data_IF_866270790138
#
_entry.id   IF_866270790138
#
_cell.length_a   1.000
_cell.length_b   1.000
_cell.length_c   1.000
_cell.angle_alpha   90.00
_cell.angle_beta   90.00
_cell.angle_gamma   90.00
#
_symmetry.space_group_name_H-M   'P 1'
#
loop_
_entity.id
_entity.type
_entity.pdbx_description
1 polymer ?
#
# COMPACT_ATOMS: atom_id res chain seq x y z
N UNK A 1 -26.41 26.63 -9.08
CA UNK A 1 -25.31 27.11 -8.38
C UNK A 1 -25.02 25.39 -7.50
N UNK A 2 -23.94 24.96 -8.42
CA UNK A 2 -23.19 23.32 -7.53
C UNK A 2 -22.05 24.33 -7.14
N UNK A 3 -22.27 24.22 -5.45
CA UNK A 3 -20.95 24.46 -5.15
C UNK A 3 -20.04 23.22 -5.05
N UNK A 4 -19.29 23.05 -5.52
CA UNK A 4 -18.32 22.33 -5.71
C UNK A 4 -17.35 22.42 -4.45
N UNK A 5 -17.83 21.54 -3.52
CA UNK A 5 -16.84 21.36 -2.09
C UNK A 5 -15.57 20.76 -2.82
N UNK A 6 -14.19 21.19 -3.12
CA UNK A 6 -12.97 20.94 -3.29
C UNK A 6 -13.00 20.88 -1.61
N UNK A 7 -12.89 19.16 -1.25
CA UNK A 7 -12.36 18.82 0.22
C UNK A 7 -10.85 18.90 -0.08
N UNK A 8 -10.45 19.52 0.82
CA UNK A 8 -8.86 19.80 1.29
C UNK A 8 -8.03 18.62 1.43
N UNK A 9 -6.80 18.87 0.88
CA UNK A 9 -5.79 17.67 1.73
C UNK A 9 -5.87 17.31 3.09
N UNK A 10 -5.82 16.46 3.34
CA UNK A 10 -5.42 15.75 4.72
C UNK A 10 -4.35 16.62 5.19
N UNK A 11 -3.97 16.87 6.55
CA UNK A 11 -2.80 17.45 7.03
C UNK A 11 -2.09 16.20 7.63
N UNK A 12 -0.69 16.14 7.99
CA UNK A 12 -0.07 14.91 8.09
C UNK A 12 -0.36 14.70 9.74
N UNK A 13 -0.96 15.92 10.30
CA UNK A 13 -1.21 15.83 11.81
C UNK A 13 -2.63 15.51 11.95
N UNK A 14 -3.36 15.33 10.62
CA UNK A 14 -5.17 14.92 10.51
C UNK A 14 -4.90 13.16 10.75
N UNK A 15 -4.18 12.92 9.41
CA UNK A 15 -3.27 11.38 9.11
C UNK A 15 -2.81 10.34 10.55
N UNK A 16 -2.08 11.00 10.92
CA UNK A 16 -1.68 11.14 12.37
C UNK A 16 -2.87 10.57 13.22
N UNK A 17 -3.60 11.63 13.80
CA UNK A 17 -4.64 11.02 14.58
C UNK A 17 -5.45 10.25 13.94
N UNK A 18 -6.18 10.00 12.51
CA UNK A 18 -6.94 8.48 11.98
C UNK A 18 -5.97 7.37 12.40
N UNK A 19 -4.72 7.80 12.14
CA UNK A 19 -4.41 6.44 12.42
C UNK A 19 -3.92 6.01 14.17
N UNK A 20 -4.04 7.23 14.59
CA UNK A 20 -3.73 6.39 16.15
C UNK A 20 -4.90 6.02 16.51
N UNK A 21 -6.31 6.53 16.29
CA UNK A 21 -7.68 5.90 16.68
C UNK A 21 -7.89 4.68 16.01
N UNK A 22 -7.52 4.34 14.48
CA UNK A 22 -7.97 3.27 14.29
C UNK A 22 -7.87 2.06 14.48
N UNK A 23 -6.81 1.64 15.09
CA UNK A 23 -6.09 0.27 15.74
C UNK A 23 -5.05 0.03 16.57
N UNK A 24 -4.81 -0.94 16.83
CA UNK A 24 -3.51 -1.22 17.57
C UNK A 24 -1.65 -0.51 16.53
N UNK A 25 -0.81 -0.06 17.26
CA UNK A 25 0.05 0.09 15.95
C UNK A 25 1.66 -0.30 17.02
N UNK A 26 2.54 -0.91 16.39
CA UNK A 26 3.95 -0.82 17.01
C UNK A 26 4.46 1.14 17.45
N UNK A 27 4.73 1.40 16.12
CA UNK A 27 4.91 2.95 15.51
C UNK A 27 4.50 3.56 15.07
N UNK A 28 4.25 4.69 15.21
CA UNK A 28 3.56 6.02 14.60
C UNK A 28 4.18 7.63 15.13
N UNK A 29 4.96 7.81 14.26
CA UNK A 29 5.42 9.21 14.14
C UNK A 29 5.95 10.04 13.10
N UNK A 30 6.04 11.17 13.30
CA UNK A 30 6.23 12.30 12.36
C UNK A 30 7.61 12.82 12.69
N UNK A 31 8.11 12.75 11.32
CA UNK A 31 9.44 13.12 10.84
C UNK A 31 9.43 13.92 9.59
N UNK A 32 10.76 14.58 9.56
CA UNK A 32 11.60 15.40 8.35
C UNK A 32 10.26 16.99 8.29
N UNK A 33 10.77 17.56 9.49
CA UNK A 33 9.95 18.73 9.87
C UNK A 33 8.30 18.64 9.71
N UNK A 34 7.95 18.03 10.02
CA UNK A 34 6.52 17.29 10.13
C UNK A 34 5.94 17.38 8.64
N UNK A 35 6.92 16.53 7.29
CA UNK A 35 6.13 16.42 6.39
C UNK A 35 6.05 14.85 6.06
N UNK A 36 7.24 14.09 7.38
CA UNK A 36 6.68 12.52 6.63
C UNK A 36 6.14 11.72 7.82
N UNK A 37 5.03 10.69 7.88
CA UNK A 37 4.21 10.00 8.35
C UNK A 37 4.96 8.99 8.43
N UNK A 38 5.13 7.68 9.77
CA UNK A 38 5.52 6.12 9.52
C UNK A 38 4.90 5.91 10.53
N UNK A 39 3.72 4.62 9.99
CA UNK A 39 3.23 3.62 10.76
C UNK A 39 4.02 2.69 10.72
N UNK A 40 3.88 1.74 11.81
CA UNK A 40 4.44 0.33 11.49
C UNK A 40 3.41 -0.74 12.78
N UNK A 41 3.10 -1.90 12.30
CA UNK A 41 1.97 -2.57 12.99
C UNK A 41 1.59 -4.20 12.30
N UNK A 42 1.18 -4.63 13.01
CA UNK A 42 0.56 -6.13 12.53
C UNK A 42 -0.66 -6.21 11.58
N UNK A 43 -0.91 -6.95 10.61
CA UNK A 43 -2.30 -7.07 9.80
C UNK A 43 -2.34 -8.59 9.96
N UNK A 44 -3.70 -9.05 10.38
CA UNK A 44 -3.87 -10.29 10.02
C UNK A 44 -5.30 -10.27 9.16
N UNK A 45 -5.39 -10.42 8.22
CA UNK A 45 -6.40 -10.66 6.71
C UNK A 45 -7.56 -11.60 7.55
N UNK A 46 -7.43 -12.57 8.08
CA UNK A 46 -8.72 -13.22 8.90
C UNK A 46 -8.33 -14.21 10.10
N UNK A 47 -9.33 -14.54 10.89
CA UNK A 47 -8.40 -14.90 12.19
C UNK A 47 -7.81 -16.30 11.68
N UNK A 48 -7.88 -16.62 10.65
CA UNK A 48 -6.70 -17.98 10.17
C UNK A 48 -5.68 -17.59 9.27
N UNK A 49 -5.67 -16.44 8.96
CA UNK A 49 -4.44 -15.90 8.12
C UNK A 49 -3.16 -16.01 9.16
N UNK A 50 -2.34 -15.41 8.69
CA UNK A 50 -0.23 -15.27 8.99
C UNK A 50 -0.66 -13.83 9.51
N UNK A 51 -0.19 -13.04 10.46
CA UNK A 51 0.10 -11.94 11.07
C UNK A 51 1.38 -11.50 10.07
N UNK A 52 1.34 -10.15 9.82
CA UNK A 52 2.03 -9.75 8.32
C UNK A 52 2.69 -8.24 9.46
N UNK A 53 3.88 -7.98 9.21
CA UNK A 53 4.41 -6.50 10.07
C UNK A 53 4.74 -6.03 8.73
N UNK A 54 3.60 -4.79 9.01
CA UNK A 54 3.83 -3.84 7.70
C UNK A 54 3.89 -2.61 8.00
N UNK A 55 4.50 -1.96 7.26
CA UNK A 55 4.58 -0.57 7.11
C UNK A 55 4.43 0.51 6.31
N UNK A 56 3.94 1.43 6.68
CA UNK A 56 2.92 2.17 5.49
C UNK A 56 4.06 3.65 6.02
N UNK A 57 4.82 4.03 5.00
CA UNK A 57 5.40 5.53 4.54
C UNK A 57 4.63 6.78 3.92
N UNK A 58 4.72 7.69 4.65
CA UNK A 58 4.10 8.98 3.60
C UNK A 58 4.50 10.20 3.69
N UNK A 59 4.85 10.97 2.94
CA UNK A 59 5.52 11.81 2.40
C UNK A 59 4.44 12.84 2.49
N UNK A 60 4.05 13.95 2.59
CA UNK A 60 2.68 15.20 2.56
C UNK A 60 3.18 15.49 1.02
N UNK A 61 1.77 15.00 -0.44
CA UNK A 61 2.58 15.65 -1.19
C UNK A 61 2.54 14.28 -2.35
N UNK A 62 2.82 13.12 -1.68
CA UNK A 62 3.07 11.92 -2.71
C UNK A 62 1.90 10.74 -2.35
N UNK A 63 1.74 9.83 -2.94
CA UNK A 63 1.12 8.75 -2.56
C UNK A 63 2.04 8.04 -1.24
N UNK A 64 1.29 7.28 -0.61
CA UNK A 64 1.64 6.66 0.38
C UNK A 64 1.84 5.15 -0.01
N UNK A 65 2.95 4.68 0.34
CA UNK A 65 4.11 3.64 0.44
C UNK A 65 3.67 2.63 1.42
N UNK A 66 2.64 1.20 1.14
CA UNK A 66 2.84 0.32 1.71
C UNK A 66 4.02 -0.73 1.67
N UNK A 67 3.99 -1.30 2.77
CA UNK A 67 5.49 -2.50 2.45
C UNK A 67 5.29 -3.73 3.74
N UNK A 68 5.16 -4.97 3.28
CA UNK A 68 5.49 -5.87 4.11
C UNK A 68 6.87 -6.55 4.73
N UNK A 69 7.29 -6.67 5.69
CA UNK A 69 8.52 -6.89 6.23
C UNK A 69 8.53 -8.19 7.12
N UNK A 70 7.57 -8.28 7.68
CA UNK A 70 7.77 -9.83 7.76
C UNK A 70 6.29 -10.41 7.40
N UNK A 71 6.37 -11.86 7.54
CA UNK A 71 7.06 -12.16 7.09
C UNK A 71 7.69 -12.39 5.50
N UNK A 72 9.16 -12.83 5.31
CA UNK A 72 9.78 -12.28 3.63
C UNK A 72 8.40 -13.13 2.75
N UNK A 73 7.98 -12.10 1.84
CA UNK A 73 6.76 -12.88 0.82
C UNK A 73 7.11 -13.60 -0.14
N UNK A 74 8.75 -12.95 -0.66
CA UNK A 74 9.36 -13.82 -1.54
C UNK A 74 9.79 -15.42 -1.22
N UNK A 75 9.99 -15.19 0.08
CA UNK A 75 10.13 -16.64 1.43
C UNK A 75 9.32 -17.65 0.68
N UNK A 76 7.82 -16.97 0.87
CA UNK A 76 6.64 -17.71 1.16
C UNK A 76 5.87 -17.74 -0.29
N UNK A 77 6.46 -17.29 -1.43
CA UNK A 77 5.78 -17.63 -2.74
C UNK A 77 6.72 -18.11 -3.54
N UNK A 78 7.88 -18.69 -2.80
CA UNK A 78 9.37 -19.38 -3.35
C UNK A 78 9.49 -18.70 -4.90
N UNK A 79 9.98 -19.89 -6.08
CA UNK A 79 10.20 -19.11 -6.84
C UNK A 79 8.88 -18.65 -7.86
N UNK A 80 8.00 -18.44 -7.82
CA UNK A 80 7.02 -17.43 -8.13
C UNK A 80 6.89 -16.41 -7.86
N UNK A 81 6.50 -15.50 -9.23
CA UNK A 81 6.09 -14.26 -9.49
C UNK A 81 4.67 -13.84 -8.65
N UNK A 82 5.20 -13.02 -7.66
CA UNK A 82 3.71 -12.34 -6.62
C UNK A 82 3.28 -11.61 -7.62
N UNK A 83 1.74 -11.51 -7.99
CA UNK A 83 0.60 -10.83 -8.36
C UNK A 83 1.05 -9.78 -7.71
N UNK A 84 0.62 -8.30 -8.37
CA UNK A 84 0.26 -7.17 -7.46
C UNK A 84 1.26 -6.50 -6.77
N UNK A 85 2.59 -6.93 -6.66
CA UNK A 85 3.93 -6.91 -5.78
C UNK A 85 4.98 -5.51 -6.46
N UNK A 86 5.42 -4.95 -6.60
CA UNK A 86 5.95 -4.16 -7.14
C UNK A 86 7.44 -4.90 -6.90
N UNK A 87 8.45 -4.36 -8.29
CA UNK A 87 10.04 -5.31 -8.14
C UNK A 87 10.55 -4.90 -7.08
N UNK A 88 11.36 -5.82 -6.37
CA UNK A 88 12.16 -5.93 -5.28
C UNK A 88 13.03 -4.63 -5.79
N UNK A 89 13.43 -4.12 -4.66
CA UNK A 89 14.54 -2.26 -4.85
C UNK A 89 15.24 -2.41 -3.79
N UNK A 90 16.26 -2.53 -4.24
CA UNK A 90 17.31 -2.51 -2.58
C UNK A 90 17.34 -1.39 -1.85
N UNK A 91 16.58 -0.74 -2.12
CA UNK A 91 16.36 0.77 -1.21
C UNK A 91 15.67 0.56 -0.48
N UNK A 92 14.40 -0.33 -0.76
CA UNK A 92 13.04 -0.72 -0.10
C UNK A 92 13.39 -2.23 0.34
N UNK A 93 13.83 -2.27 1.45
CA UNK A 93 13.53 -4.09 2.37
C UNK A 93 11.95 -4.09 2.29
N UNK A 94 11.79 -5.18 2.11
CA UNK A 94 10.29 -6.26 1.98
C UNK A 94 9.70 -6.17 0.43
N UNK A 95 8.67 -6.17 1.00
CA UNK A 95 7.43 -6.63 -0.23
C UNK A 95 6.96 -5.28 -0.42
N UNK A 96 7.14 -4.31 -1.27
CA UNK A 96 6.11 -2.90 -1.79
C UNK A 96 4.77 -3.42 -2.53
N UNK A 97 3.65 -3.19 -1.68
CA UNK A 97 2.09 -3.49 -2.54
C UNK A 97 1.61 -2.75 -3.04
N UNK A 98 1.31 -3.43 -4.59
CA UNK A 98 0.25 -3.06 -5.50
C UNK A 98 -0.64 -2.40 -4.91
N UNK A 99 -1.60 -1.16 -4.27
CA UNK A 99 -2.59 -1.41 -3.61
C UNK A 99 -3.47 -0.55 -4.45
N UNK A 100 -3.05 0.52 -5.43
CA UNK A 100 -3.74 1.38 -5.96
C UNK A 100 -3.00 1.75 -7.70
N UNK A 101 -3.67 2.38 -8.58
CA UNK A 101 -3.16 2.66 -9.67
C UNK A 101 -2.73 4.07 -9.51
N UNK A 102 -1.14 4.39 -9.69
CA UNK A 102 -0.14 5.61 -9.64
C UNK A 102 -1.28 6.50 -10.81
N UNK A 103 -1.13 7.53 -11.04
CA UNK A 103 -1.43 9.04 -12.07
C UNK A 103 -1.01 8.21 -13.36
N UNK A 104 0.38 7.73 -13.44
CA UNK A 104 1.13 7.34 -14.54
C UNK A 104 0.23 6.62 -15.24
N UNK A 105 -0.50 5.61 -14.78
CA UNK A 105 -1.10 4.15 -15.20
C UNK A 105 -2.62 4.03 -15.32
N UNK A 106 -3.08 5.11 -14.37
CA UNK A 106 -4.52 5.19 -14.61
C UNK A 106 -5.11 5.96 -15.78
N UNK A 107 -6.45 5.37 -16.22
CA UNK A 107 -7.09 5.97 -17.33
C UNK A 107 -7.65 7.45 -17.38
N UNK A 108 -8.00 7.89 -16.51
CA UNK A 108 -8.02 9.40 -16.09
C UNK A 108 -6.82 10.14 -15.90
N UNK A 109 -5.33 10.02 -15.76
CA UNK A 109 -4.62 10.54 -15.18
C UNK A 109 -4.58 11.03 -13.77
N UNK A 110 -5.35 10.30 -12.79
CA UNK A 110 -5.34 10.49 -11.61
C UNK A 110 -5.13 9.23 -10.85
N UNK A 111 -4.20 9.60 -9.55
CA UNK A 111 -3.93 8.40 -9.05
C UNK A 111 -5.40 8.16 -8.21
N UNK A 112 -5.61 6.47 -7.81
CA UNK A 112 -7.01 6.14 -7.28
C UNK A 112 -6.68 6.60 -5.59
N UNK A 113 -5.78 6.71 -5.37
CA UNK A 113 -5.49 7.00 -4.09
C UNK A 113 -5.24 8.74 -3.92
N UNK A 114 -5.58 9.21 -2.94
CA UNK A 114 -6.17 11.23 -3.12
C UNK A 114 -5.86 11.30 -1.49
N UNK A 115 -4.85 12.76 -1.29
CA UNK A 115 -4.28 12.85 -0.31
C UNK A 115 -5.84 13.58 0.84
N UNK A 116 -6.82 13.45 0.54
CA UNK A 116 -8.00 13.61 0.99
C UNK A 116 -8.85 12.67 1.63
N UNK A 117 -8.35 11.16 0.90
CA UNK A 117 -8.63 10.08 2.14
C UNK A 117 -7.35 10.04 3.43
N UNK A 118 -8.40 9.42 3.84
CA UNK A 118 -7.39 8.78 5.40
C UNK A 118 -6.57 7.81 4.99
N UNK A 119 -5.67 7.79 5.25
CA UNK A 119 -4.81 6.12 5.33
C UNK A 119 -5.25 4.81 6.11
N UNK A 120 -6.06 5.30 7.25
CA UNK A 120 -6.09 4.23 8.09
C UNK A 120 -7.73 3.32 7.32
N UNK A 121 -8.70 4.35 6.27
CA UNK A 121 -9.40 3.93 6.06
C UNK A 121 -9.21 3.51 4.64
N UNK A 122 -8.51 3.29 4.06
CA UNK A 122 -7.51 3.13 2.85
C UNK A 122 -6.76 2.40 2.76
N UNK A 123 -6.03 2.83 3.02
CA UNK A 123 -4.19 2.00 2.58
C UNK A 123 -4.28 0.72 3.66
N UNK A 124 -4.49 0.71 4.77
CA UNK A 124 -4.39 -0.20 5.83
C UNK A 124 -5.52 -1.22 5.55
N UNK A 125 -7.29 -1.07 5.19
CA UNK A 125 -7.96 -2.08 4.69
C UNK A 125 -7.54 -2.48 3.27
N UNK A 126 -6.84 -1.72 2.38
CA UNK A 126 -6.58 -2.29 1.23
C UNK A 126 -4.91 -3.11 1.04
N UNK A 127 -4.58 -3.20 2.06
CA UNK A 127 -2.99 -3.88 2.31
C UNK A 127 -4.01 -4.91 2.85
N UNK A 128 -4.74 -5.49 4.21
CA UNK A 128 -5.20 -6.08 4.25
C UNK A 128 -6.30 -7.28 3.47
N UNK A 129 -6.60 -6.29 2.28
CA UNK A 129 -7.56 -7.22 1.41
C UNK A 129 -6.22 -7.85 0.35
N UNK A 130 -5.34 -7.32 0.15
CA UNK A 130 -4.28 -7.80 -0.55
C UNK A 130 -3.97 -9.25 -0.01
N UNK A 131 -3.30 -8.87 1.44
CA UNK A 131 -2.68 -9.59 1.99
C UNK A 131 -3.47 -11.19 2.08
N UNK A 132 -4.88 -10.98 2.07
CA UNK A 132 -6.06 -12.28 2.04
C UNK A 132 -5.79 -12.23 0.55
N UNK A 133 -5.70 -11.65 -0.11
CA UNK A 133 -5.79 -12.24 -2.01
C UNK A 133 -4.29 -13.15 -2.10
N UNK A 134 -3.24 -12.68 -1.64
CA UNK A 134 -2.12 -13.23 -1.96
C UNK A 134 -1.91 -14.82 -1.20
N UNK A 135 -2.54 -14.29 0.18
CA UNK A 135 -2.60 -16.25 1.11
C UNK A 135 -3.46 -17.16 -0.12
N UNK A 136 -4.43 -16.82 -0.49
CA UNK A 136 -4.97 -17.28 -1.68
C UNK A 136 -4.45 -17.72 -2.74
N UNK A 137 -3.86 -16.99 -3.33
CA UNK A 137 -3.11 -17.56 -4.46
C UNK A 137 -1.94 -18.07 -3.80
N UNK A 138 -0.95 -18.10 -2.82
CA UNK A 138 -0.12 -18.80 -2.41
C UNK A 138 -0.94 -20.49 -2.53
N UNK A 139 -2.07 -21.00 -2.53
CA UNK A 139 -2.47 -22.00 -1.84
C UNK A 139 -3.24 -22.70 -3.80
N UNK A 140 -3.99 -21.34 -4.30
CA UNK A 140 -4.38 -22.05 -5.52
C UNK A 140 -3.91 -21.63 -6.85
N UNK A 141 -2.83 -21.02 -6.62
CA UNK A 141 -1.79 -20.10 -7.86
C UNK A 141 -2.31 -19.21 -8.63
N UNK A 142 -4.13 -19.25 -8.28
CA UNK A 142 -5.13 -17.97 -9.26
C UNK A 142 -4.91 -16.62 -8.14
N UNK A 143 -4.99 -15.43 -8.67
CA UNK A 143 -4.99 -14.03 -8.14
C UNK A 143 -6.52 -13.73 -8.06
N UNK A 144 -6.77 -13.77 -7.42
CA UNK A 144 -8.54 -13.67 -7.29
C UNK A 144 -9.21 -11.99 -7.11
N UNK A 145 -7.86 -11.03 -6.36
CA UNK A 145 -8.31 -9.98 -6.37
C UNK A 145 -8.14 -8.72 -7.43
N UNK A 146 -8.10 -9.57 -8.60
CA UNK A 146 -8.73 -8.42 -8.91
C UNK A 146 -7.55 -7.33 -9.68
N UNK A 147 -7.55 -5.98 -10.47
CA UNK A 147 -6.87 -5.32 -10.42
C UNK A 147 -5.59 -4.98 -11.77
N UNK A 148 -5.37 -4.32 -12.15
CA UNK A 148 -4.00 -4.06 -13.07
C UNK A 148 -2.97 -4.50 -12.35
N UNK A 149 -2.08 -4.96 -13.19
CA UNK A 149 -0.29 -5.13 -12.90
C UNK A 149 0.11 -3.74 -13.00
N UNK A 150 1.37 -3.55 -12.37
CA UNK A 150 1.93 -2.46 -12.63
C UNK A 150 2.58 -2.99 -13.79
N UNK A 151 2.75 -1.78 -14.49
CA UNK A 151 3.33 -2.37 -15.91
C UNK A 151 4.70 -2.24 -15.30
N UNK A 152 5.58 -3.79 -16.03
CA UNK A 152 7.17 -3.43 -16.38
C UNK A 152 7.51 -2.34 -16.88
N UNK A 153 8.27 -1.38 -16.41
CA UNK A 153 8.96 -0.51 -16.89
C UNK A 153 10.06 -1.06 -17.52
N UNK A 154 10.35 -0.56 -19.14
CA UNK A 154 10.92 -0.69 -19.68
C UNK A 154 11.79 -2.23 -20.44
N UNK A 155 10.81 -2.74 -20.99
CA UNK A 155 11.69 -3.23 -22.26
C UNK A 155 11.71 -2.40 -23.59
N UNK A 156 12.13 -1.11 -23.51
CA UNK A 156 12.37 -1.00 -25.14
C UNK A 156 13.18 -2.28 -26.14
N UNK A 157 11.97 -3.06 -26.68
CA UNK A 157 12.64 -3.84 -27.58
C UNK A 157 12.93 -2.63 -28.58
N UNK A 158 14.38 -2.19 -28.97
CA UNK A 158 15.44 -1.79 -30.05
C UNK A 158 14.97 -3.19 -31.42
N UNK A 159 14.53 -2.98 -32.23
CA UNK A 159 14.93 -4.20 -33.69
C UNK A 159 15.89 -2.76 -34.10
#
# INVERSE_FOLDING_TARGET
>A
MVIKYHLQPLTIAQQYQALKTSGPYERLIITGKDRTLLWEGWLQPSLFSRRYKVTVRYNLGTAPICIVTEPDLYSLAGAKTIPHLYRKDKHIPGGKLCLFLPSSQSDDKRSEWRSQLKISDTVLPWASLWLFYFEQWLHTGHWEGGGKHPAASGVKNER
#
